data_IF_708916248075
#
_entry.id   IF_708916248075
#
_cell.length_a   1.000
_cell.length_b   1.000
_cell.length_c   1.000
_cell.angle_alpha   90.00
_cell.angle_beta   90.00
_cell.angle_gamma   90.00
#
_symmetry.space_group_name_H-M   'P 1'
#
loop_
_entity.id
_entity.type
_entity.pdbx_description
1 polymer ?
#
# COMPACT_ATOMS: atom_id res chain seq x y z
N UNK A 1 2.92 23.70 5.55
CA UNK A 1 2.58 22.94 5.25
C UNK A 1 2.71 21.47 5.12
N UNK A 2 2.22 20.50 4.87
CA UNK A 2 2.96 19.04 5.02
C UNK A 2 3.44 18.50 4.03
N UNK A 3 4.75 18.42 4.16
CA UNK A 3 5.73 18.11 2.53
C UNK A 3 5.64 16.14 2.69
N UNK A 4 5.21 15.28 1.89
CA UNK A 4 5.27 14.07 1.53
C UNK A 4 6.15 13.32 0.67
N UNK A 5 6.85 12.40 0.85
CA UNK A 5 7.98 11.78 0.22
C UNK A 5 7.66 10.36 0.91
N UNK A 6 8.23 9.70 -0.43
CA UNK A 6 8.19 7.92 -0.79
C UNK A 6 9.50 7.80 -1.04
N UNK A 7 10.25 6.86 -0.45
CA UNK A 7 11.27 6.42 -0.74
C UNK A 7 11.67 4.91 -0.40
N UNK A 8 12.30 4.49 -1.47
CA UNK A 8 12.41 3.04 -1.79
C UNK A 8 13.13 2.24 -0.14
N UNK A 9 12.88 1.05 0.05
CA UNK A 9 13.42 0.84 1.31
C UNK A 9 15.04 0.67 1.03
N UNK A 10 15.81 0.83 1.79
CA UNK A 10 17.41 0.33 1.48
C UNK A 10 18.11 0.32 3.05
N UNK A 11 19.44 0.15 2.86
CA UNK A 11 19.62 -0.02 4.47
C UNK A 11 20.19 0.99 5.12
N UNK A 12 19.74 1.92 4.39
CA UNK A 12 19.15 3.51 5.02
C UNK A 12 18.00 3.47 6.24
N UNK A 13 17.28 2.81 5.77
CA UNK A 13 16.01 3.27 6.53
C UNK A 13 15.13 2.02 6.74
N UNK A 14 15.68 0.97 6.12
CA UNK A 14 14.85 -0.81 6.33
C UNK A 14 15.14 -0.75 8.55
N UNK A 15 15.49 -0.52 8.96
CA UNK A 15 15.76 -0.75 10.67
C UNK A 15 14.80 0.32 11.03
N UNK A 16 14.27 1.57 10.99
CA UNK A 16 13.72 2.52 11.28
C UNK A 16 11.91 1.84 10.84
N UNK A 17 12.38 1.22 9.86
CA UNK A 17 10.75 0.45 8.92
C UNK A 17 10.16 -0.48 9.38
N UNK A 18 11.70 -1.12 10.06
CA UNK A 18 10.75 -2.51 10.87
C UNK A 18 10.37 -2.54 12.39
N UNK A 19 10.25 -1.01 12.81
CA UNK A 19 10.06 -0.34 14.36
C UNK A 19 8.74 0.26 13.99
N UNK A 20 8.19 0.44 12.71
CA UNK A 20 6.73 0.86 12.26
C UNK A 20 5.97 -0.18 13.15
N UNK A 21 4.94 0.34 13.72
CA UNK A 21 3.59 -0.42 14.51
C UNK A 21 2.38 -0.66 13.59
N UNK A 22 1.94 -1.85 13.30
CA UNK A 22 0.67 -1.63 12.92
C UNK A 22 -0.35 -1.40 14.06
N UNK A 23 -1.25 -1.29 13.94
CA UNK A 23 -2.26 -0.49 14.81
C UNK A 23 -3.05 -1.94 15.18
N UNK A 24 -3.09 -2.30 16.92
CA UNK A 24 -3.69 -3.55 16.99
C UNK A 24 -5.33 -3.75 16.81
N UNK A 25 -5.88 -2.97 15.67
CA UNK A 25 -7.39 -3.09 15.26
C UNK A 25 -7.24 -3.60 13.82
N UNK A 26 -6.22 -3.23 13.31
CA UNK A 26 -5.47 -3.70 11.69
C UNK A 26 -4.75 -4.75 11.60
N UNK A 27 -4.09 -5.31 12.91
CA UNK A 27 -3.01 -6.24 12.64
C UNK A 27 -4.09 -8.09 12.03
N UNK A 28 -5.04 -8.12 12.12
CA UNK A 28 -5.57 -9.11 11.62
C UNK A 28 -6.13 -8.79 10.19
N UNK A 29 -5.31 -7.77 9.70
CA UNK A 29 -6.09 -7.96 8.22
C UNK A 29 -4.53 -7.51 7.00
N UNK A 30 -3.85 -7.26 7.95
CA UNK A 30 -2.18 -7.07 7.44
C UNK A 30 -1.59 -7.68 7.62
N UNK A 31 -0.69 -8.43 6.57
CA UNK A 31 0.92 -8.91 7.09
C UNK A 31 2.12 -7.79 7.60
N UNK A 32 2.81 -8.70 8.36
CA UNK A 32 4.01 -7.96 9.08
C UNK A 32 4.94 -7.43 8.31
N UNK A 33 5.72 -6.49 7.88
CA UNK A 33 6.12 -5.69 7.56
C UNK A 33 7.82 -6.49 7.24
N UNK A 34 7.99 -7.16 8.33
CA UNK A 34 9.10 -8.10 7.77
C UNK A 34 8.64 -9.08 6.87
N UNK A 35 7.15 -9.66 6.62
CA UNK A 35 6.73 -10.59 6.17
C UNK A 35 6.97 -10.00 4.53
N UNK A 36 6.56 -8.65 4.42
CA UNK A 36 6.38 -8.13 3.06
C UNK A 36 7.69 -7.85 2.68
N UNK A 37 8.79 -7.69 3.28
CA UNK A 37 10.58 -7.58 3.03
C UNK A 37 11.15 -8.49 2.78
N UNK A 38 10.72 -9.77 3.49
CA UNK A 38 10.95 -11.29 2.35
C UNK A 38 10.29 -11.69 1.36
N UNK A 39 8.91 -11.03 1.82
CA UNK A 39 8.43 -11.33 0.33
C UNK A 39 8.81 -10.86 -0.72
N UNK A 40 9.47 -9.33 -1.01
CA UNK A 40 10.18 -8.71 -1.91
C UNK A 40 11.33 -9.28 -2.47
N UNK A 41 11.74 -9.67 -1.21
CA UNK A 41 13.61 -10.46 -2.00
C UNK A 41 13.16 -11.89 -2.62
N UNK A 42 12.10 -12.34 -2.59
CA UNK A 42 11.66 -13.75 -3.39
C UNK A 42 10.90 -13.04 -4.75
N UNK A 43 10.69 -12.14 -4.94
CA UNK A 43 9.48 -12.04 -5.94
C UNK A 43 10.22 -10.17 -6.32
N UNK A 44 10.66 -10.04 -7.61
CA UNK A 44 11.21 -8.87 -8.04
C UNK A 44 10.37 -7.96 -7.91
N UNK A 45 8.89 -8.35 -8.40
CA UNK A 45 8.27 -7.05 -9.13
C UNK A 45 7.77 -6.53 -7.94
N UNK A 46 7.92 -6.76 -6.05
CA UNK A 46 7.31 -6.09 -5.61
C UNK A 46 8.53 -4.89 -5.48
N UNK A 47 7.73 -3.79 -4.81
CA UNK A 47 8.88 -2.17 -4.53
C UNK A 47 8.00 -1.67 -2.95
N UNK A 48 8.62 -2.58 -1.87
CA UNK A 48 8.96 -1.96 -0.43
C UNK A 48 8.73 -0.76 -0.74
N UNK A 49 8.10 0.68 0.18
CA UNK A 49 8.81 1.92 -0.01
C UNK A 49 8.58 2.22 1.76
N UNK A 50 8.85 3.40 2.24
CA UNK A 50 9.11 3.69 3.58
C UNK A 50 7.71 4.98 3.19
N UNK A 51 7.03 5.56 3.94
CA UNK A 51 5.97 6.73 3.54
C UNK A 51 6.66 7.92 4.43
N UNK A 52 7.09 9.24 4.07
CA UNK A 52 7.33 10.24 4.61
C UNK A 52 6.62 11.34 4.85
N UNK A 53 6.22 12.14 6.04
CA UNK A 53 5.66 13.36 6.51
C UNK A 53 6.50 14.03 6.64
N UNK A 54 6.96 15.27 5.84
CA UNK A 54 8.18 16.45 6.51
C UNK A 54 9.54 15.73 7.37
N UNK A 55 10.14 14.93 6.16
CA UNK A 55 11.22 13.71 7.14
C UNK A 55 11.15 13.02 7.70
N UNK A 56 9.56 12.72 8.37
CA UNK A 56 9.58 11.81 9.52
C UNK A 56 9.17 10.59 8.87
N UNK A 57 9.56 9.06 9.11
CA UNK A 57 8.92 8.08 8.65
C UNK A 57 7.64 7.74 9.35
N UNK A 58 6.10 7.83 8.38
CA UNK A 58 5.08 7.76 9.08
C UNK A 58 4.20 6.22 9.20
N UNK A 59 4.96 5.61 7.49
CA UNK A 59 4.32 4.32 7.17
C UNK A 59 5.00 3.86 6.38
N UNK A 60 4.27 2.53 5.49
CA UNK A 60 4.96 1.52 5.44
C UNK A 60 4.07 1.45 3.87
N UNK A 61 4.43 0.89 3.10
CA UNK A 61 3.50 0.68 1.31
C UNK A 61 4.54 -0.20 0.57
N UNK A 62 3.91 -1.10 -0.22
CA UNK A 62 4.65 -2.16 -0.96
C UNK A 62 3.71 -2.22 -2.01
N UNK A 63 3.94 -2.00 -3.45
CA UNK A 63 3.30 -2.38 -4.92
C UNK A 63 4.07 -2.97 -5.58
N UNK A 64 3.79 -2.84 -7.03
CA UNK A 64 4.06 -3.32 -8.08
C UNK A 64 3.53 -3.98 -9.28
N UNK A 65 4.12 -3.80 -10.54
CA UNK A 65 3.69 -4.18 -11.61
C UNK A 65 4.01 -5.51 -12.10
N UNK A 66 2.67 -6.75 -12.06
CA UNK A 66 2.70 -8.25 -12.40
C UNK A 66 2.80 -8.60 -14.01
N UNK A 67 3.30 -8.39 -14.74
CA UNK A 67 3.06 -8.62 -16.07
C UNK A 67 2.39 -9.82 -16.64
N UNK A 68 2.11 -10.78 -15.83
CA UNK A 68 1.61 -12.25 -16.03
C UNK A 68 0.24 -12.22 -15.61
N UNK A 69 -0.05 -10.94 -15.22
CA UNK A 69 -1.70 -10.82 -14.77
C UNK A 69 -2.41 -10.06 -15.52
N UNK A 70 -3.96 -10.68 -15.53
CA UNK A 70 -4.67 -10.10 -17.08
C UNK A 70 -4.24 -10.14 -18.12
N UNK A 71 -4.36 -9.29 -19.20
CA UNK A 71 -4.36 -8.86 -20.78
C UNK A 71 -2.67 -8.34 -21.02
N UNK A 72 -2.56 -7.18 -20.02
CA UNK A 72 -1.27 -6.38 -20.11
C UNK A 72 -1.09 -6.19 -18.87
N UNK A 73 -1.09 -7.30 -18.20
CA UNK A 73 -0.09 -6.69 -16.65
C UNK A 73 -1.15 -6.20 -15.85
N UNK A 74 -0.85 -5.87 -14.22
CA UNK A 74 -1.76 -5.50 -13.44
C UNK A 74 -0.63 -5.05 -12.45
N UNK A 75 -1.21 -3.44 -12.55
CA UNK A 75 -0.28 -2.92 -10.97
C UNK A 75 -1.29 -3.09 -9.88
N UNK A 76 -0.68 -3.28 -8.79
CA UNK A 76 -1.28 -3.76 -7.34
C UNK A 76 -0.57 -2.14 -6.01
N UNK A 77 -1.55 -2.14 -5.55
CA UNK A 77 -0.95 -1.59 -4.24
C UNK A 77 -1.31 -2.94 -3.27
N UNK A 78 -0.49 -3.20 -2.82
CA UNK A 78 -0.40 -4.92 -2.45
C UNK A 78 -0.01 -4.70 -0.73
N UNK A 79 0.40 -3.60 0.00
CA UNK A 79 0.37 -3.00 1.46
C UNK A 79 0.33 -1.51 1.50
N UNK A 80 -0.10 -1.41 2.81
CA UNK A 80 0.14 0.06 3.27
C UNK A 80 -0.91 0.40 4.09
N UNK A 81 0.04 0.71 5.40
CA UNK A 81 -0.56 1.07 6.48
C UNK A 81 0.55 2.48 7.05
N UNK A 82 0.04 3.17 7.91
CA UNK A 82 0.56 4.41 8.59
C UNK A 82 0.62 3.60 10.18
N UNK A 83 1.95 4.05 10.25
CA UNK A 83 2.30 3.80 11.51
C UNK A 83 1.09 3.98 12.96
N UNK A 84 1.03 3.41 13.79
CA UNK A 84 -0.15 3.41 14.84
C UNK A 84 0.48 4.61 15.71
N UNK A 85 1.45 5.36 15.67
CA UNK A 85 1.43 6.57 16.67
C UNK A 85 1.24 7.83 15.91
N UNK A 86 1.22 7.55 14.33
CA UNK A 86 1.18 8.45 13.55
C UNK A 86 -0.60 8.72 12.93
N UNK A 87 -1.30 7.88 13.52
CA UNK A 87 -2.88 7.72 13.24
C UNK A 87 -3.54 8.93 13.43
N UNK A 88 -4.83 9.30 12.72
CA UNK A 88 -5.35 10.54 13.68
C UNK A 88 -5.09 11.71 12.97
N UNK A 89 -3.97 12.14 12.19
CA UNK A 89 -3.77 13.08 11.79
C UNK A 89 -3.83 13.32 9.96
N UNK A 90 -4.83 12.72 9.57
CA UNK A 90 -5.28 12.48 7.67
C UNK A 90 -4.14 12.46 7.10
N UNK A 91 -3.05 11.38 7.63
CA UNK A 91 -2.08 11.07 7.09
C UNK A 91 -1.99 10.11 5.82
N UNK A 92 -3.31 8.99 6.43
CA UNK A 92 -3.40 7.93 5.99
C UNK A 92 -4.26 8.40 4.09
N UNK A 93 -4.94 9.31 4.03
CA UNK A 93 -5.50 10.16 2.75
C UNK A 93 -4.14 10.30 2.28
N UNK A 94 -3.48 11.66 2.77
CA UNK A 94 -2.63 12.45 1.89
C UNK A 94 -1.76 11.36 1.34
N UNK A 95 -1.05 10.37 2.06
CA UNK A 95 -0.13 9.76 1.56
C UNK A 95 -1.25 8.54 0.54
N UNK A 96 -1.87 7.90 0.83
CA UNK A 96 -2.33 7.27 -0.29
C UNK A 96 -3.11 7.98 -1.49
N UNK A 97 -3.05 9.33 -1.55
CA UNK A 97 -3.41 10.15 -2.81
C UNK A 97 -1.97 10.27 -3.43
N UNK A 98 -0.61 10.42 -2.54
CA UNK A 98 0.43 10.31 -2.94
C UNK A 98 1.18 8.98 -3.60
N UNK A 99 0.80 8.25 -3.13
CA UNK A 99 1.10 6.93 -3.55
C UNK A 99 0.03 6.78 -4.86
N UNK A 100 -0.82 6.56 -4.80
CA UNK A 100 -1.85 6.55 -6.35
C UNK A 100 -0.98 7.21 -7.34
N UNK A 101 -1.04 8.68 -7.11
CA UNK A 101 0.21 9.60 -8.14
C UNK A 101 1.12 8.82 -8.45
N UNK A 102 1.85 8.19 -7.87
CA UNK A 102 3.57 7.84 -7.67
C UNK A 102 3.07 6.80 -9.01
N UNK A 103 2.18 5.47 -8.25
CA UNK A 103 1.79 4.38 -9.45
C UNK A 103 1.62 4.88 -10.89
N UNK A 104 1.26 5.75 -10.93
CA UNK A 104 0.33 6.51 -12.44
C UNK A 104 1.96 6.88 -13.27
N UNK A 105 2.44 7.34 -12.42
CA UNK A 105 4.00 8.34 -12.86
C UNK A 105 4.70 7.25 -12.89
N UNK A 106 4.89 5.75 -12.30
CA UNK A 106 6.06 5.52 -12.45
C UNK A 106 5.71 3.93 -13.72
N UNK A 107 4.15 3.66 -13.81
CA UNK A 107 3.85 2.87 -14.76
C UNK A 107 2.79 2.97 -15.64
N UNK A 108 2.53 4.17 -16.03
CA UNK A 108 1.78 4.60 -16.66
C UNK A 108 0.36 4.02 -17.03
N UNK A 109 -0.45 3.27 -15.92
CA UNK A 109 -0.98 2.37 -16.02
C UNK A 109 -2.33 2.81 -16.29
N UNK A 110 -3.37 2.13 -16.87
CA UNK A 110 -5.10 2.65 -16.76
C UNK A 110 -5.66 2.09 -15.35
N UNK A 111 -5.02 1.09 -14.61
CA UNK A 111 -5.78 0.60 -13.51
C UNK A 111 -4.93 0.21 -12.15
N UNK A 112 -5.43 0.80 -11.03
CA UNK A 112 -4.35 -0.09 -10.45
C UNK A 112 -5.11 -0.96 -9.27
N UNK A 113 -4.54 -2.18 -8.76
CA UNK A 113 -5.45 -3.06 -8.38
C UNK A 113 -5.18 -3.11 -6.21
N UNK A 114 -6.03 -3.54 -5.48
CA UNK A 114 -5.72 -3.35 -4.26
C UNK A 114 -6.61 -5.28 -3.67
N UNK A 115 -6.60 -5.60 -2.86
CA UNK A 115 -7.27 -6.83 -2.26
C UNK A 115 -7.47 -6.14 -0.67
N UNK A 116 -8.69 -6.41 0.15
CA UNK A 116 -9.14 -6.33 0.80
C UNK A 116 -9.71 -6.98 1.93
N UNK A 117 -9.88 -7.51 2.85
CA UNK A 117 -10.50 -8.36 4.04
C UNK A 117 -12.19 -7.14 3.88
N UNK A 118 -13.11 -7.91 3.95
CA UNK A 118 -14.25 -6.85 3.88
C UNK A 118 -14.81 -6.23 4.85
N UNK A 119 -13.89 -6.98 6.26
CA UNK A 119 -14.62 -6.34 7.49
C UNK A 119 -13.69 -5.54 7.98
N UNK A 120 -12.58 -4.95 7.47
CA UNK A 120 -12.10 -4.01 7.28
C UNK A 120 -12.54 -2.72 6.99
N UNK A 121 -13.33 -2.09 7.83
CA UNK A 121 -14.41 -0.68 7.21
C UNK A 121 -13.42 0.45 6.88
N UNK A 122 -12.50 0.43 8.05
CA UNK A 122 -11.96 1.81 7.69
C UNK A 122 -10.61 2.02 6.60
N UNK A 123 -10.43 0.70 6.02
CA UNK A 123 -9.96 0.62 4.98
C UNK A 123 -10.88 0.77 3.41
N UNK A 124 -11.93 0.24 3.60
CA UNK A 124 -12.72 0.22 2.41
C UNK A 124 -13.34 1.50 2.54
N UNK A 125 -13.99 2.65 3.71
CA UNK A 125 -13.99 4.15 3.30
C UNK A 125 -12.66 4.90 2.45
N UNK A 126 -11.78 4.62 3.15
CA UNK A 126 -10.50 5.34 2.61
C UNK A 126 -10.70 5.08 1.08
N UNK A 127 -10.53 3.54 0.59
CA UNK A 127 -10.68 3.17 -0.88
C UNK A 127 -11.64 3.53 -1.43
N UNK A 128 -12.73 3.57 -0.80
CA UNK A 128 -14.35 4.02 -1.95
C UNK A 128 -13.63 5.68 -2.00
N UNK A 129 -13.49 6.33 -0.87
CA UNK A 129 -13.00 7.48 -1.26
C UNK A 129 -11.89 7.99 -2.16
N UNK A 130 -11.18 7.45 -2.81
CA UNK A 130 -9.93 7.70 -3.56
C UNK A 130 -10.38 6.68 -5.37
N UNK A 131 -12.32 6.23 -5.43
CA UNK A 131 -12.34 5.78 -6.43
C UNK A 131 -11.96 4.47 -6.83
N UNK A 132 -11.77 3.41 -5.35
CA UNK A 132 -12.03 2.10 -5.68
C UNK A 132 -12.79 1.12 -5.58
N UNK A 133 -13.35 0.16 -6.23
CA UNK A 133 -14.55 -0.24 -6.16
C UNK A 133 -14.38 -1.56 -6.17
N UNK A 134 -15.34 -2.79 -5.78
CA UNK A 134 -15.17 -3.83 -6.17
C UNK A 134 -15.51 -4.67 -7.32
N UNK A 135 -14.69 -5.52 -8.08
CA UNK A 135 -15.14 -6.08 -9.26
C UNK A 135 -15.59 -6.74 -9.34
N UNK A 136 -15.60 -8.05 -8.16
CA UNK A 136 -16.36 -8.93 -8.32
C UNK A 136 -14.81 -10.33 -8.39
N UNK A 137 -13.71 -10.44 -8.20
CA UNK A 137 -12.72 -11.18 -7.89
C UNK A 137 -12.74 -11.15 -6.56
N UNK A 138 -11.59 -12.24 -6.11
CA UNK A 138 -11.22 -12.42 -4.67
C UNK A 138 -9.44 -13.31 -4.88
N UNK A 139 -9.32 -12.56 -4.30
CA UNK A 139 -7.63 -13.17 -4.38
C UNK A 139 -7.36 -14.91 -3.89
N UNK A 140 -6.01 -14.87 -3.74
CA UNK A 140 -5.69 -16.46 -3.14
C UNK A 140 -5.88 -16.44 -1.65
N UNK A 141 -6.14 -15.61 -1.39
CA UNK A 141 -6.57 -15.50 0.00
C UNK A 141 -7.89 -15.45 0.64
N UNK A 142 -8.73 -15.39 -0.35
CA UNK A 142 -10.67 -14.74 -0.18
C UNK A 142 -10.43 -13.72 0.17
N UNK A 143 -9.72 -12.73 -0.24
CA UNK A 143 -9.79 -11.14 0.26
C UNK A 143 -9.91 -10.76 -1.52
N UNK A 144 -11.13 -9.42 -0.64
CA UNK A 144 -11.94 -9.04 -2.19
C UNK A 144 -11.24 -8.12 -2.85
N UNK A 145 -11.35 -8.24 -4.39
CA UNK A 145 -10.27 -7.15 -5.37
C UNK A 145 -11.22 -6.08 -5.37
N UNK A 146 -10.30 -4.93 -5.25
CA UNK A 146 -11.03 -3.31 -5.24
C UNK A 146 -10.27 -2.92 -6.60
N UNK A 147 -10.86 -1.98 -7.63
CA UNK A 147 -9.86 -1.41 -8.71
C UNK A 147 -10.55 0.18 -8.69
N UNK A 148 -8.79 0.58 -8.91
CA UNK A 148 -9.19 2.22 -9.42
C UNK A 148 -8.72 2.16 -11.31
N UNK A 149 -9.89 2.84 -11.81
CA UNK A 149 -9.78 3.32 -12.83
C UNK A 149 -8.84 4.62 -12.69
N UNK A 150 -7.85 4.48 -13.70
CA UNK A 150 -7.30 5.90 -13.60
C UNK A 150 -7.62 7.13 -14.60
#
# INVERSE_FOLDING_TARGET
MMKTTIHEVSNENVTDILKLQINEKQKAYIETTEQCLKDAKECKYYRPVGLYSDDILVGFAMYGFFPGEGENGRVWLDRFFIDAEHQGFGLGSILLEALIKRLIEEYDCPEIYLSIVEDNQAALHLYKKYGFAFNGESDYNNEKVMVKKV
#
